data_IF_967633422538
#
_entry.id   IF_967633422538
#
_cell.length_a   1.000
_cell.length_b   1.000
_cell.length_c   1.000
_cell.angle_alpha   90.00
_cell.angle_beta   90.00
_cell.angle_gamma   90.00
#
_symmetry.space_group_name_H-M   'P 1'
#
loop_
_entity.id
_entity.type
_entity.pdbx_description
1 polymer ?
#
# COMPACT_ATOMS: atom_id res chain seq x y z
N UNK A 1 -12.17 -13.36 17.96
CA UNK A 1 -12.22 -13.72 16.03
C UNK A 1 -13.24 -13.18 15.49
N UNK A 2 -13.66 -12.77 14.26
CA UNK A 2 -14.62 -12.60 14.05
C UNK A 2 -15.10 -13.27 12.37
N UNK A 3 -15.28 -13.60 11.50
CA UNK A 3 -15.06 -13.96 10.27
C UNK A 3 -16.08 -13.56 9.24
N UNK A 4 -16.38 -12.95 8.30
CA UNK A 4 -17.67 -12.40 7.59
C UNK A 4 -17.41 -12.25 5.96
N UNK A 5 -18.19 -12.35 5.07
CA UNK A 5 -17.83 -12.57 3.78
C UNK A 5 -18.09 -11.00 3.06
N UNK A 6 -17.13 -10.37 2.68
CA UNK A 6 -17.09 -9.00 1.79
C UNK A 6 -17.57 -9.02 0.43
N UNK A 7 -17.68 -9.98 -0.66
CA UNK A 7 -17.97 -10.02 -1.51
C UNK A 7 -17.97 -11.21 -2.73
N UNK A 8 -19.49 -11.45 -3.63
CA UNK A 8 -19.73 -12.49 -4.24
C UNK A 8 -18.79 -13.29 -5.49
N UNK A 9 -17.58 -13.03 -5.07
CA UNK A 9 -16.25 -13.75 -5.66
C UNK A 9 -16.54 -15.07 -5.35
N UNK A 10 -15.67 -16.11 -6.05
CA UNK A 10 -15.48 -17.32 -5.94
C UNK A 10 -14.05 -17.42 -5.21
N UNK A 11 -13.82 -18.05 -3.96
CA UNK A 11 -13.47 -18.30 -3.44
C UNK A 11 -11.87 -19.09 -3.93
N UNK A 12 -10.48 -17.98 -3.95
CA UNK A 12 -9.55 -19.16 -4.60
C UNK A 12 -8.86 -20.29 -3.54
N UNK A 13 -8.61 -21.42 -4.17
CA UNK A 13 -8.27 -22.22 -3.38
C UNK A 13 -6.80 -22.31 -3.50
N UNK A 14 -6.16 -20.75 -4.25
CA UNK A 14 -4.72 -21.30 -4.73
C UNK A 14 -4.01 -20.88 -3.37
N UNK A 15 -2.59 -21.51 -3.08
CA UNK A 15 -1.51 -21.49 -2.20
C UNK A 15 -0.60 -20.33 -2.58
N UNK A 16 -0.48 -19.37 -1.91
CA UNK A 16 0.75 -18.64 -2.33
C UNK A 16 1.69 -19.10 -1.67
N UNK A 17 3.53 -18.68 -2.96
CA UNK A 17 4.74 -18.95 -2.30
C UNK A 17 5.25 -18.10 -1.09
N UNK A 18 5.77 -18.80 -0.40
CA UNK A 18 6.34 -17.97 0.79
C UNK A 18 7.65 -18.30 1.22
N UNK A 19 8.29 -17.32 1.76
CA UNK A 19 9.63 -17.56 2.41
C UNK A 19 9.85 -17.12 3.76
N UNK A 20 10.91 -17.47 4.03
CA UNK A 20 11.49 -17.90 5.83
C UNK A 20 11.62 -15.99 6.14
N UNK A 21 11.83 -15.35 6.97
CA UNK A 21 12.25 -14.31 7.32
C UNK A 21 13.22 -13.67 6.67
N UNK A 22 14.49 -14.56 6.53
CA UNK A 22 15.29 -14.26 5.95
C UNK A 22 15.44 -13.81 4.69
N UNK A 23 14.41 -14.77 3.96
CA UNK A 23 14.40 -14.24 2.27
C UNK A 23 13.49 -13.85 2.03
N UNK A 24 12.44 -12.99 2.90
CA UNK A 24 11.39 -11.78 3.04
C UNK A 24 12.28 -10.65 3.37
N UNK A 25 13.28 -10.60 4.47
CA UNK A 25 13.95 -9.17 4.57
C UNK A 25 14.97 -9.34 3.18
N UNK A 26 15.63 -9.98 2.53
CA UNK A 26 16.25 -9.97 1.85
C UNK A 26 16.15 -9.73 0.66
N UNK A 27 15.00 -10.22 0.06
CA UNK A 27 13.87 -9.34 -1.03
C UNK A 27 13.42 -7.85 -0.67
N UNK A 28 13.46 -7.72 0.69
CA UNK A 28 12.10 -6.29 1.22
C UNK A 28 13.63 -5.44 0.56
N UNK A 29 15.16 -5.91 1.21
CA UNK A 29 16.15 -4.43 1.27
C UNK A 29 17.06 -4.67 -0.27
N UNK A 30 17.08 -6.03 -0.93
CA UNK A 30 17.97 -6.20 -2.10
C UNK A 30 19.43 -5.93 -2.24
N UNK A 31 19.66 -6.85 -0.79
CA UNK A 31 20.81 -7.26 -0.36
C UNK A 31 21.01 -8.61 0.74
N UNK A 32 22.15 -8.95 1.06
CA UNK A 32 22.19 -10.00 1.87
C UNK A 32 22.45 -9.91 3.07
N UNK A 33 22.13 -10.80 3.56
CA UNK A 33 21.84 -10.48 5.57
C UNK A 33 22.88 -11.39 5.91
N UNK A 34 23.70 -10.38 6.52
CA UNK A 34 24.55 -10.94 7.75
C UNK A 34 24.08 -11.91 8.81
N UNK A 35 22.93 -11.28 9.32
CA UNK A 35 22.58 -11.72 10.60
C UNK A 35 21.14 -11.36 10.44
N UNK A 36 20.13 -12.07 11.79
CA UNK A 36 18.73 -11.56 11.44
C UNK A 36 18.64 -12.32 12.81
N UNK A 37 17.82 -11.23 14.19
CA UNK A 37 17.39 -12.03 15.23
C UNK A 37 15.89 -11.44 15.27
N UNK A 38 14.97 -11.91 14.62
CA UNK A 38 13.89 -12.32 14.47
C UNK A 38 12.71 -13.98 14.23
N UNK A 39 11.87 -13.67 14.98
CA UNK A 39 11.37 -15.11 15.19
C UNK A 39 10.98 -15.46 13.69
N UNK A 40 11.09 -17.23 14.05
CA UNK A 40 10.95 -17.85 12.54
C UNK A 40 9.33 -17.34 12.06
N UNK A 41 9.14 -16.83 10.92
CA UNK A 41 7.90 -16.60 10.35
C UNK A 41 8.02 -16.82 8.91
N UNK A 42 7.00 -17.36 8.48
CA UNK A 42 6.56 -17.31 6.82
C UNK A 42 5.66 -16.17 6.28
N UNK A 43 6.44 -15.66 5.48
CA UNK A 43 6.06 -14.63 4.60
C UNK A 43 5.63 -14.69 3.04
N UNK A 44 4.62 -14.30 2.89
CA UNK A 44 3.97 -14.84 1.65
C UNK A 44 5.10 -14.07 0.25
N UNK A 45 5.77 -14.17 -0.59
CA UNK A 45 6.27 -13.80 -1.75
C UNK A 45 5.74 -12.83 -2.88
N UNK A 46 5.51 -11.86 -2.67
CA UNK A 46 4.48 -11.04 -3.63
C UNK A 46 5.23 -11.54 -4.91
N UNK A 47 4.06 -11.58 -5.77
CA UNK A 47 4.26 -11.97 -7.15
C UNK A 47 4.24 -10.89 -8.09
N UNK A 48 3.51 -9.66 -7.97
CA UNK A 48 3.92 -7.97 -8.48
C UNK A 48 5.71 -7.92 -8.46
N UNK A 49 6.47 -8.78 -9.61
CA UNK A 49 7.54 -8.62 -9.69
C UNK A 49 7.78 -6.89 -10.45
N UNK A 50 7.98 -5.94 -9.99
CA UNK A 50 7.93 -5.06 -10.48
C UNK A 50 7.50 -3.35 -9.99
N UNK A 51 8.54 -3.43 -8.88
CA UNK A 51 8.65 -1.68 -8.51
C UNK A 51 7.26 -0.81 -7.89
N UNK A 52 6.43 -1.48 -7.33
CA UNK A 52 5.34 -0.68 -6.43
C UNK A 52 5.36 -1.40 -5.07
N UNK A 53 6.02 -0.61 -4.69
CA UNK A 53 5.92 -0.59 -3.05
C UNK A 53 5.04 -0.55 -2.74
N UNK A 54 3.75 -0.91 -2.45
CA UNK A 54 2.55 -0.33 -1.52
C UNK A 54 2.83 -0.47 -0.10
N UNK A 55 2.27 -0.35 0.28
CA UNK A 55 2.28 -0.22 2.11
C UNK A 55 2.19 -1.74 2.52
N UNK A 56 2.40 -2.97 2.88
CA UNK A 56 2.47 -4.22 3.38
C UNK A 56 1.11 -4.48 3.40
N UNK A 57 0.00 -3.61 4.14
CA UNK A 57 -1.31 -3.49 4.40
C UNK A 57 -2.08 -3.91 3.38
N UNK A 58 -1.67 -2.33 2.60
CA UNK A 58 -2.52 -2.61 0.99
C UNK A 58 -2.61 -3.30 0.43
N UNK A 59 -0.89 -3.83 0.03
CA UNK A 59 -0.68 -4.78 -0.91
C UNK A 59 -1.49 -6.41 -0.22
N UNK A 60 -1.62 -6.99 0.99
CA UNK A 60 -2.21 -7.58 1.65
C UNK A 60 -3.45 -7.80 0.66
N UNK A 61 -4.35 -6.70 1.03
CA UNK A 61 -5.44 -6.17 0.93
C UNK A 61 -5.33 -6.66 -0.80
N UNK A 62 -5.07 -5.96 -1.47
CA UNK A 62 -4.69 -5.83 -3.05
C UNK A 62 -4.14 -7.54 -3.75
N UNK A 63 -3.39 -8.26 -3.17
CA UNK A 63 -3.23 -9.45 -3.28
C UNK A 63 -4.42 -10.40 -3.10
N UNK A 64 -5.11 -9.90 -1.82
CA UNK A 64 -6.32 -11.06 -1.95
C UNK A 64 -7.38 -10.38 -2.57
N UNK A 65 -7.34 -8.95 -2.88
CA UNK A 65 -8.49 -8.90 -3.99
C UNK A 65 -8.42 -9.30 -5.42
N UNK A 66 -7.26 -9.14 -6.06
CA UNK A 66 -6.90 -9.26 -7.40
C UNK A 66 -6.76 -10.94 -7.77
N UNK A 67 -6.39 -11.99 -6.66
CA UNK A 67 -6.50 -13.36 -6.98
C UNK A 67 -7.78 -13.91 -6.06
N UNK A 68 -8.44 -13.21 -5.14
CA UNK A 68 -9.85 -14.17 -4.68
C UNK A 68 -9.63 -14.62 -3.45
N UNK A 69 -9.16 -14.23 -2.76
CA UNK A 69 -8.25 -14.82 -1.32
C UNK A 69 -8.62 -14.49 0.01
N UNK A 70 -8.91 -15.14 0.71
CA UNK A 70 -9.29 -14.66 1.86
C UNK A 70 -7.92 -13.79 2.66
N UNK A 71 -8.50 -12.62 3.35
CA UNK A 71 -7.67 -11.80 4.34
C UNK A 71 -8.12 -11.87 5.45
N UNK A 72 -6.95 -12.09 6.37
CA UNK A 72 -6.67 -12.39 7.99
C UNK A 72 -6.19 -10.71 7.99
N UNK A 73 -7.01 -9.95 9.25
CA UNK A 73 -6.00 -9.00 9.73
C UNK A 73 -6.22 -8.83 11.33
N UNK A 74 -5.25 -8.96 11.92
CA UNK A 74 -5.03 -8.23 13.32
C UNK A 74 -4.97 -6.85 13.78
N UNK A 75 -5.44 -6.01 14.84
CA UNK A 75 -5.48 -4.96 16.11
C UNK A 75 -4.20 -4.77 15.83
N UNK A 76 -3.38 -5.12 15.52
CA UNK A 76 -1.63 -5.25 15.66
C UNK A 76 -0.77 -4.38 13.94
N UNK A 77 -2.02 -4.95 13.11
CA UNK A 77 -1.67 -4.98 11.60
C UNK A 77 -2.15 -3.38 11.18
N UNK A 78 -3.51 -3.10 11.84
CA UNK A 78 -4.43 -1.58 11.46
C UNK A 78 -3.56 -1.30 12.39
N UNK A 79 -3.35 -0.80 13.69
CA UNK A 79 -2.84 0.20 14.27
C UNK A 79 -1.62 0.63 13.93
N UNK A 80 -0.55 -0.56 13.55
CA UNK A 80 0.79 -0.16 12.53
C UNK A 80 0.29 1.09 11.61
N UNK A 81 -0.33 0.23 10.57
CA UNK A 81 -0.64 0.79 9.39
C UNK A 81 -1.29 2.43 9.89
N UNK A 82 -2.35 2.29 11.03
CA UNK A 82 -2.09 4.21 11.56
C UNK A 82 -1.31 4.36 12.00
N UNK A 83 -0.52 3.79 13.40
CA UNK A 83 0.68 4.54 13.62
C UNK A 83 1.34 5.23 12.45
N UNK A 84 1.89 4.12 11.31
CA UNK A 84 3.10 5.16 10.40
C UNK A 84 1.83 5.74 9.44
N UNK A 85 0.71 6.70 9.58
CA UNK A 85 0.23 7.14 9.10
C UNK A 85 0.58 8.43 9.50
N UNK A 86 0.53 8.80 11.13
CA UNK A 86 0.47 9.79 11.87
C UNK A 86 2.05 10.04 11.37
N UNK A 87 3.32 8.72 11.66
CA UNK A 87 4.69 9.06 11.18
C UNK A 87 5.03 10.15 10.08
N UNK A 88 4.23 9.43 8.93
CA UNK A 88 4.07 10.06 7.39
C UNK A 88 3.63 11.63 8.23
N UNK A 89 2.48 11.75 8.17
CA UNK A 89 2.02 13.13 8.66
C UNK A 89 3.08 14.19 9.19
N UNK A 90 3.51 13.39 10.29
CA UNK A 90 4.70 14.42 11.24
C UNK A 90 5.96 14.95 10.48
N UNK A 91 6.07 14.11 9.53
CA UNK A 91 7.29 14.24 8.66
C UNK A 91 7.30 15.04 7.65
N UNK A 92 5.66 15.48 6.92
CA UNK A 92 5.55 16.73 6.10
C UNK A 92 5.24 17.76 6.91
N UNK A 93 4.79 17.79 7.90
CA UNK A 93 4.31 18.61 8.96
C UNK A 93 5.74 19.38 9.22
N UNK A 94 6.66 18.68 9.63
CA UNK A 94 8.47 19.31 9.89
C UNK A 94 9.06 19.44 8.70
N UNK A 95 8.62 19.28 7.69
CA UNK A 95 9.50 20.08 6.54
C UNK A 95 9.04 20.78 6.28
N UNK A 96 8.06 21.47 7.06
CA UNK A 96 7.39 23.25 6.43
C UNK A 96 7.85 24.32 7.45
N UNK A 97 8.57 23.82 8.33
CA UNK A 97 8.77 24.60 9.44
C UNK A 97 10.35 25.31 10.10
N UNK A 98 11.46 24.42 9.77
CA UNK A 98 12.68 24.65 10.37
C UNK A 98 13.88 24.41 9.44
N UNK A 99 14.97 25.84 9.67
CA UNK A 99 16.23 26.25 8.54
C UNK A 99 16.89 25.58 10.07
N UNK A 100 16.76 25.22 11.05
CA UNK A 100 17.47 24.77 12.33
C UNK A 100 17.31 23.84 13.05
N UNK A 101 17.50 22.57 12.89
CA UNK A 101 17.47 21.37 13.58
C UNK A 101 18.48 21.92 14.84
N UNK A 102 18.19 21.57 15.87
CA UNK A 102 18.87 21.04 16.89
C UNK A 102 19.57 19.50 16.77
N UNK A 103 20.41 19.61 16.97
CA UNK A 103 21.19 18.14 16.75
C UNK A 103 20.81 17.03 18.38
N UNK A 104 19.75 16.55 18.30
CA UNK A 104 19.66 15.38 18.87
C UNK A 104 20.81 14.15 18.69
N UNK A 105 22.12 14.60 19.00
CA UNK A 105 22.95 13.33 18.86
C UNK A 105 23.04 11.94 19.73
N UNK A 106 22.37 11.03 19.91
CA UNK A 106 21.94 9.85 20.28
C UNK A 106 23.31 9.36 20.31
N UNK A 107 24.32 9.53 20.93
CA UNK A 107 26.07 8.85 21.42
C UNK A 107 25.44 7.10 21.91
N UNK A 108 25.73 6.29 21.39
CA UNK A 108 25.98 5.16 21.90
C UNK A 108 27.01 4.17 21.32
N UNK A 109 27.83 4.32 22.67
CA UNK A 109 29.21 3.60 22.50
C UNK A 109 29.15 2.33 23.47
N UNK A 110 27.88 1.65 23.51
CA UNK A 110 26.89 0.16 23.96
C UNK A 110 27.06 -0.44 22.72
N UNK A 111 26.65 -0.16 21.65
CA UNK A 111 27.20 -0.43 20.43
C UNK A 111 28.14 -1.33 19.26
N UNK A 112 27.96 -2.19 19.17
CA UNK A 112 28.70 -3.11 18.50
C UNK A 112 28.61 -2.98 16.98
N UNK A 113 29.31 -3.21 16.38
CA UNK A 113 29.30 -3.24 14.62
C UNK A 113 28.66 -5.00 14.26
N UNK A 114 27.73 -4.64 13.32
CA UNK A 114 27.01 -6.33 13.66
C UNK A 114 26.03 -6.52 14.76
N UNK A 115 25.84 -5.92 15.77
CA UNK A 115 24.70 -6.45 16.72
C UNK A 115 23.34 -5.69 16.65
N UNK A 116 22.35 -6.48 16.16
CA UNK A 116 21.08 -6.63 15.91
C UNK A 116 20.50 -5.45 17.36
N UNK A 117 21.37 -5.19 18.12
CA UNK A 117 20.46 -4.53 18.95
C UNK A 117 20.45 -2.55 18.75
N UNK A 118 20.41 -2.68 17.25
CA UNK A 118 21.56 -1.41 17.09
C UNK A 118 20.08 -0.76 16.52
N UNK A 119 19.60 0.50 17.03
CA UNK A 119 18.32 1.34 16.01
C UNK A 119 18.97 2.31 15.07
N UNK A 120 18.03 2.00 13.66
CA UNK A 120 18.75 2.46 12.43
C UNK A 120 17.93 3.95 11.45
N UNK A 121 16.35 4.10 12.44
CA UNK A 121 15.65 5.32 11.54
C UNK A 121 15.85 6.28 11.03
N UNK A 122 17.14 6.90 10.24
CA UNK A 122 17.28 7.69 10.24
C UNK A 122 17.15 9.31 8.45
N UNK A 123 17.42 8.18 7.77
CA UNK A 123 17.72 8.23 6.48
C UNK A 123 16.43 8.45 5.27
N UNK A 124 16.14 9.87 5.33
CA UNK A 124 14.63 9.65 4.52
C UNK A 124 14.40 10.92 3.76
N UNK A 125 15.66 11.67 3.29
CA UNK A 125 15.36 13.26 2.85
C UNK A 125 15.27 13.15 1.02
N UNK A 126 15.12 11.90 0.52
CA UNK A 126 15.11 12.00 -1.17
C UNK A 126 14.24 12.06 -1.36
N UNK A 127 12.86 12.61 -0.65
CA UNK A 127 12.22 13.68 -2.13
C UNK A 127 12.05 13.82 -3.21
N UNK A 128 10.30 13.57 -3.31
CA UNK A 128 9.93 15.06 -4.03
C UNK A 128 10.43 15.52 -5.59
N UNK A 129 11.49 14.41 -6.14
CA UNK A 129 11.47 14.85 -7.55
C UNK A 129 10.17 13.91 -8.69
N UNK A 130 9.35 14.72 -9.49
CA UNK A 130 9.11 13.79 -10.76
C UNK A 130 7.20 14.01 -10.33
N UNK A 131 6.97 15.51 -10.08
CA UNK A 131 5.98 16.56 -11.07
C UNK A 131 5.89 16.50 -11.79
N UNK A 132 5.01 15.82 -13.19
CA UNK A 132 4.31 16.38 -14.06
C UNK A 132 3.52 15.45 -15.09
N UNK A 133 3.02 16.14 -15.69
CA UNK A 133 2.22 16.15 -16.90
C UNK A 133 2.04 14.67 -18.16
N UNK A 134 0.88 14.84 -19.22
CA UNK A 134 0.42 16.18 -19.73
C UNK A 134 -0.60 15.62 -21.28
N UNK A 135 -1.19 16.73 -21.83
CA UNK A 135 -1.82 16.35 -23.29
C UNK A 135 -3.12 15.97 -23.88
N UNK A 136 -3.82 16.54 -24.46
CA UNK A 136 -5.14 16.16 -24.58
C UNK A 136 -5.99 15.99 -26.33
N UNK A 137 -5.36 16.88 -26.78
CA UNK A 137 -6.08 17.37 -28.63
C UNK A 137 -6.43 16.38 -29.75
N UNK A 138 -6.01 14.99 -29.48
CA UNK A 138 -5.55 14.34 -30.54
C UNK A 138 -6.49 13.09 -31.51
N UNK A 139 -7.63 13.42 -30.28
CA UNK A 139 -9.01 12.50 -29.87
C UNK A 139 -9.80 12.59 -31.06
N UNK A 140 -9.93 13.96 -31.47
CA UNK A 140 -11.43 14.40 -32.59
C UNK A 140 -11.04 14.13 -33.76
N UNK A 141 -9.36 14.07 -34.31
CA UNK A 141 -9.24 13.86 -35.49
C UNK A 141 -9.44 12.06 -35.98
N UNK A 142 -9.45 11.43 -35.33
CA UNK A 142 -9.31 9.84 -35.71
C UNK A 142 -10.70 8.95 -36.16
N UNK A 143 -11.52 9.44 -35.01
CA UNK A 143 -12.85 9.17 -34.55
C UNK A 143 -13.73 9.68 -35.94
N UNK A 144 -13.72 9.33 -36.98
CA UNK A 144 -14.76 9.93 -38.15
C UNK A 144 -15.57 8.84 -38.81
N UNK A 145 -16.58 9.15 -39.04
CA UNK A 145 -17.84 8.51 -39.41
C UNK A 145 -18.64 8.42 -40.68
N UNK A 146 -18.55 7.11 -41.10
CA UNK A 146 -19.13 7.30 -42.99
C UNK A 146 -20.38 6.70 -43.36
N UNK A 147 -21.11 6.69 -44.15
CA UNK A 147 -22.49 6.16 -44.29
C UNK A 147 -22.20 4.79 -44.61
N UNK A 148 -21.13 4.22 -44.90
CA UNK A 148 -20.53 2.48 -44.70
C UNK A 148 -20.07 2.08 -43.76
N UNK A 149 -19.76 2.88 -42.25
CA UNK A 149 -18.94 2.72 -41.35
C UNK A 149 -20.11 1.68 -39.80
N UNK A 150 -19.30 -0.10 -40.02
CA UNK A 150 -20.52 -0.76 -39.59
C UNK A 150 -19.50 -0.43 -38.04
N UNK A 151 -20.01 -1.82 -37.32
CA UNK A 151 -19.27 -2.36 -35.80
C UNK A 151 -17.82 -2.07 -36.22
N UNK A 152 -17.87 -2.94 -37.14
CA UNK A 152 -15.99 -3.32 -37.36
C UNK A 152 -15.08 -2.17 -37.67
N UNK A 153 -15.69 -1.07 -38.72
CA UNK A 153 -15.13 -0.47 -38.91
C UNK A 153 -14.75 0.61 -37.57
N UNK A 154 -15.78 1.05 -37.04
CA UNK A 154 -15.33 2.12 -35.50
C UNK A 154 -14.11 0.99 -34.63
N UNK A 155 -14.44 -0.07 -34.54
CA UNK A 155 -13.07 -0.80 -33.62
C UNK A 155 -12.03 -0.81 -34.06
N UNK A 156 -12.10 -0.69 -35.40
CA UNK A 156 -10.41 -0.77 -36.24
C UNK A 156 -10.23 1.08 -35.91
N UNK A 157 -11.05 2.15 -36.18
CA UNK A 157 -10.52 3.30 -36.13
C UNK A 157 -10.56 3.67 -34.53
N UNK A 158 -11.29 3.08 -33.50
CA UNK A 158 -10.45 3.10 -32.26
C UNK A 158 -9.15 2.33 -32.27
N UNK A 159 -8.68 1.42 -32.33
CA UNK A 159 -7.17 0.58 -32.52
C UNK A 159 -6.47 1.31 -33.35
N UNK A 160 -6.89 1.90 -34.15
CA UNK A 160 -5.65 3.11 -34.55
C UNK A 160 -5.87 4.34 -34.03
N UNK A 161 -6.18 4.98 -33.35
CA UNK A 161 -6.42 6.04 -32.86
C UNK A 161 -5.23 5.55 -31.46
N UNK A 162 -5.53 3.88 -30.75
CA UNK A 162 -4.54 3.70 -29.48
C UNK A 162 -3.33 3.32 -30.35
N UNK A 163 -3.10 3.04 -31.50
CA UNK A 163 -1.97 2.75 -31.95
C UNK A 163 -0.83 4.23 -32.62
N UNK A 164 -1.56 5.25 -32.82
CA UNK A 164 -1.27 6.49 -33.09
C UNK A 164 -0.98 7.13 -31.60
N UNK A 165 -1.42 6.33 -30.46
CA UNK A 165 -1.05 7.02 -29.23
C UNK A 165 -0.04 5.99 -28.17
N UNK A 166 0.50 5.11 -29.05
CA UNK A 166 0.71 3.69 -27.82
C UNK A 166 1.93 4.28 -27.21
N UNK A 167 2.78 5.06 -27.84
CA UNK A 167 3.98 5.91 -27.12
C UNK A 167 3.72 6.79 -26.12
N UNK A 168 2.46 7.25 -26.20
CA UNK A 168 1.92 8.08 -24.85
C UNK A 168 1.14 7.80 -23.95
N UNK A 169 0.31 6.62 -24.53
CA UNK A 169 -0.49 5.96 -23.20
C UNK A 169 -0.19 4.66 -23.29
N UNK A 170 -0.41 3.99 -21.78
CA UNK A 170 -0.57 2.56 -22.20
C UNK A 170 -1.96 1.99 -22.01
N UNK A 171 -2.62 1.11 -22.44
CA UNK A 171 -4.31 0.61 -22.32
C UNK A 171 -4.12 -0.91 -21.68
N UNK A 172 -5.04 -0.64 -20.74
CA UNK A 172 -5.17 -1.90 -19.90
C UNK A 172 -6.81 -2.03 -19.72
N UNK A 173 -7.31 -3.33 -19.88
CA UNK A 173 -8.59 -3.79 -19.43
C UNK A 173 -8.35 -4.10 -17.75
N UNK A 174 -9.51 -4.38 -17.08
CA UNK A 174 -9.76 -5.09 -15.68
C UNK A 174 -11.15 -5.73 -15.99
N UNK A 175 -10.51 -7.16 -14.85
CA UNK A 175 -11.70 -8.33 -14.90
C UNK A 175 -12.13 -7.36 -13.47
N UNK A 176 -13.38 -8.37 -13.15
CA UNK A 176 -13.69 -8.67 -11.86
C UNK A 176 -12.77 -8.85 -10.61
N UNK A 177 -12.40 -8.66 -9.91
CA UNK A 177 -11.73 -8.80 -8.58
C UNK A 177 -12.87 -8.41 -7.83
N UNK A 178 -12.25 -8.62 -6.39
CA UNK A 178 -13.06 -9.16 -5.08
C UNK A 178 -12.11 -9.42 -3.70
N UNK A 179 -12.22 -9.37 -2.44
CA UNK A 179 -12.47 -10.38 -1.59
C UNK A 179 -13.02 -10.98 -0.94
N UNK A 180 -13.40 -12.72 -1.26
CA UNK A 180 -14.51 -13.12 -0.63
C UNK A 180 -15.24 -13.08 0.70
N UNK A 181 -13.99 -12.92 1.47
CA UNK A 181 -14.48 -12.97 3.41
C UNK A 181 -12.60 -12.44 3.72
N UNK A 182 -13.14 -11.69 4.56
CA UNK A 182 -12.37 -10.98 5.89
C UNK A 182 -12.78 -11.66 6.99
N UNK A 183 -11.43 -12.17 7.99
CA UNK A 183 -11.05 -11.97 8.98
C UNK A 183 -10.76 -11.17 10.12
N UNK A 184 -11.17 -10.55 11.21
CA UNK A 184 -10.70 -10.01 12.29
C UNK A 184 -10.35 -10.96 13.02
N UNK A 185 -9.10 -11.10 13.60
CA UNK A 185 -8.61 -11.48 15.15
C UNK A 185 -8.67 -10.74 16.10
N UNK A 186 -8.25 -11.02 17.23
CA UNK A 186 -8.28 -9.79 18.36
C UNK A 186 -9.89 -10.38 19.00
N UNK A 187 -10.34 -9.27 19.70
CA UNK A 187 -11.35 -8.60 20.71
C UNK A 187 -11.87 -7.22 20.03
N UNK A 188 -13.26 -7.51 20.59
CA UNK A 188 -13.99 -5.95 20.57
C UNK A 188 -13.27 -5.14 21.12
N UNK A 189 -13.10 -4.91 22.42
CA UNK A 189 -12.13 -4.34 22.96
C UNK A 189 -10.96 -4.14 22.62
N UNK A 190 -9.88 -4.65 22.03
CA UNK A 190 -8.72 -4.27 20.74
C UNK A 190 -9.24 -3.22 20.02
N UNK A 191 -10.23 -3.26 19.07
CA UNK A 191 -11.14 -2.35 18.43
C UNK A 191 -11.15 -1.50 18.86
N UNK A 192 -12.26 -1.47 20.19
CA UNK A 192 -12.80 0.05 21.01
C UNK A 192 -11.36 0.83 21.19
N UNK A 193 -10.11 0.03 21.73
CA UNK A 193 -8.82 0.59 22.45
C UNK A 193 -7.78 0.87 20.66
N UNK A 194 -7.99 0.59 19.89
CA UNK A 194 -7.82 1.63 18.67
C UNK A 194 -9.04 2.85 18.49
N UNK A 195 -10.25 2.68 18.43
CA UNK A 195 -10.84 3.52 18.34
C UNK A 195 -10.29 5.25 19.32
N UNK A 196 -10.09 4.61 20.74
CA UNK A 196 -9.48 5.55 20.98
C UNK A 196 -8.17 5.95 21.40
N UNK A 197 -7.43 5.27 20.58
CA UNK A 197 -5.71 6.14 20.03
C UNK A 197 -6.56 6.77 18.80
N UNK A 198 -7.20 6.31 17.87
CA UNK A 198 -7.42 7.51 16.73
C UNK A 198 -7.83 8.44 17.47
N UNK A 199 -8.87 8.62 17.93
CA UNK A 199 -9.48 10.01 18.35
C UNK A 199 -8.42 11.23 18.80
N UNK A 200 -7.58 10.55 20.06
CA UNK A 200 -6.48 11.04 20.03
C UNK A 200 -5.14 11.44 18.73
N UNK A 201 -5.46 11.08 18.22
CA UNK A 201 -5.01 12.11 16.86
C UNK A 201 -4.69 13.29 16.48
N UNK A 202 -6.40 14.00 16.84
CA UNK A 202 -6.64 14.81 16.99
C UNK A 202 -5.59 15.96 17.94
N UNK A 203 -5.28 15.55 19.05
CA UNK A 203 -3.85 16.03 20.04
C UNK A 203 -2.75 16.14 18.72
N UNK A 204 -2.54 15.83 18.37
CA UNK A 204 -1.29 16.32 16.91
C UNK A 204 -1.72 16.74 15.61
N UNK A 205 -2.96 17.35 15.23
CA UNK A 205 -3.41 18.26 14.52
C UNK A 205 -3.93 17.57 13.50
N UNK A 206 -4.21 16.22 13.30
CA UNK A 206 -4.45 15.27 12.44
C UNK A 206 -6.11 14.92 12.60
N UNK A 207 -7.21 16.25 12.68
CA UNK A 207 -8.67 16.19 13.08
C UNK A 207 -9.37 15.76 11.54
N UNK A 208 -8.58 15.99 10.50
CA UNK A 208 -9.60 16.09 8.99
C UNK A 208 -9.47 14.52 8.37
N UNK A 209 -7.88 13.74 9.80
CA UNK A 209 -7.82 12.25 8.98
C UNK A 209 -8.98 10.98 10.54
N UNK A 210 -8.97 11.84 11.33
CA UNK A 210 -9.86 11.58 12.60
C UNK A 210 -10.91 11.18 12.16
N UNK A 211 -11.46 12.01 11.50
CA UNK A 211 -13.20 12.08 11.32
C UNK A 211 -13.18 10.70 10.26
N UNK A 212 -12.45 10.23 8.82
CA UNK A 212 -12.76 9.21 8.58
C UNK A 212 -12.28 7.90 9.37
N UNK A 213 -11.18 7.90 10.03
CA UNK A 213 -10.78 6.67 10.44
C UNK A 213 -11.86 6.20 11.95
N UNK A 214 -12.60 7.28 12.62
CA UNK A 214 -13.35 7.01 13.50
C UNK A 214 -14.74 6.27 12.81
N UNK A 215 -15.23 6.70 11.61
CA UNK A 215 -15.99 6.11 10.88
C UNK A 215 -15.97 4.62 10.39
N UNK A 216 -14.61 3.96 10.28
CA UNK A 216 -14.11 2.99 9.94
C UNK A 216 -14.32 2.28 10.83
N UNK A 217 -13.47 2.73 12.44
CA UNK A 217 -13.49 2.13 13.72
C UNK A 217 -15.00 1.54 14.56
N UNK A 218 -15.68 2.71 14.25
CA UNK A 218 -17.30 2.13 14.48
C UNK A 218 -18.02 1.10 13.98
N UNK A 219 -16.98 1.03 12.75
CA UNK A 219 -17.48 -0.53 12.14
C UNK A 219 -16.94 -1.84 12.32
N UNK A 220 -15.71 -1.51 13.17
CA UNK A 220 -14.93 -2.56 14.00
C UNK A 220 -15.17 -3.76 15.26
N UNK A 221 -16.08 -2.52 15.94
CA UNK A 221 -16.62 -2.73 17.48
C UNK A 221 -18.22 -3.58 17.42
#
# INVERSE_FOLDING_TARGET
MTTFAVSTVERSAEVLETTDTRGAIAALLDQHIEMEACSPGSFVRDAAEGKWRWHPFVAAADCAFNRHLPLVLSPDSIWLCIAQGLAAAKRLDARAIAPSRELLEIRRDDWMRGDPANPWPSIFDDFATKIGAQHPGLYDLIQASFSTTGATERAAFAVTLMDAMQDYYAYRGTSLCGIPEITLLGTADDYRAIAERVSRLAEHGLEWWVRPLEAVCTRLV
#
